data_IF_152716810118
#
_entry.id   IF_152716810118
#
_cell.length_a   1.000
_cell.length_b   1.000
_cell.length_c   1.000
_cell.angle_alpha   90.00
_cell.angle_beta   90.00
_cell.angle_gamma   90.00
#
_symmetry.space_group_name_H-M   'P 1'
#
loop_
_entity.id
_entity.type
_entity.pdbx_description
1 polymer ?
#
# COMPACT_ATOMS: atom_id res chain seq x y z
N UNK A 1 6.98 17.52 5.17
CA UNK A 1 5.64 16.31 4.77
C UNK A 1 5.48 17.08 3.55
N UNK A 2 5.50 17.75 2.65
CA UNK A 2 5.87 17.71 1.33
C UNK A 2 6.31 16.77 -0.02
N UNK A 3 7.51 16.54 0.57
CA UNK A 3 8.12 15.85 0.13
C UNK A 3 7.80 14.07 0.34
N UNK A 4 7.23 13.82 1.75
CA UNK A 4 6.84 12.76 2.01
C UNK A 4 5.57 12.30 0.87
N UNK A 5 4.49 13.17 0.63
CA UNK A 5 3.75 13.34 -0.23
C UNK A 5 4.28 13.12 -1.44
N UNK A 6 4.93 13.66 -1.82
CA UNK A 6 5.90 13.05 -3.20
C UNK A 6 6.48 12.16 -3.70
N UNK A 7 6.67 11.61 -2.06
CA UNK A 7 7.18 9.90 -2.59
C UNK A 7 6.56 9.03 -1.88
N UNK A 8 5.60 9.34 -1.80
CA UNK A 8 4.77 8.43 -2.12
C UNK A 8 3.92 8.19 -3.39
N UNK A 9 3.87 9.34 -4.53
CA UNK A 9 3.70 9.33 -5.78
C UNK A 9 4.87 8.88 -6.62
N UNK A 10 6.31 8.71 -6.00
CA UNK A 10 7.25 7.88 -6.58
C UNK A 10 7.00 6.96 -6.30
N UNK A 11 6.43 6.06 -5.31
CA UNK A 11 6.27 5.06 -5.58
C UNK A 11 4.99 4.11 -6.14
N UNK A 12 4.42 5.29 -6.29
CA UNK A 12 3.23 4.73 -6.99
C UNK A 12 3.43 4.62 -8.71
N UNK A 13 4.45 5.96 -8.77
CA UNK A 13 5.08 5.51 -10.48
C UNK A 13 5.90 4.41 -10.32
N UNK A 14 6.72 4.09 -9.35
CA UNK A 14 7.47 2.70 -9.67
C UNK A 14 6.30 1.60 -10.03
N UNK A 15 5.77 1.33 -9.19
CA UNK A 15 4.55 0.19 -9.01
C UNK A 15 3.95 0.27 -10.16
N UNK A 16 2.80 1.53 -10.97
CA UNK A 16 2.17 1.51 -11.47
C UNK A 16 2.21 1.66 -13.12
N UNK A 17 3.79 2.04 -13.28
CA UNK A 17 3.64 2.51 -14.65
C UNK A 17 4.30 1.54 -15.59
N UNK A 18 4.95 0.78 -15.35
CA UNK A 18 5.76 -0.70 -15.75
C UNK A 18 4.64 -1.55 -16.92
N UNK A 19 3.82 -1.79 -15.72
CA UNK A 19 2.45 -2.28 -15.94
C UNK A 19 1.68 -1.98 -17.81
N UNK A 20 1.54 -0.85 -17.77
CA UNK A 20 1.05 0.27 -18.62
C UNK A 20 1.57 -0.19 -20.14
N UNK A 21 2.96 -1.03 -19.67
CA UNK A 21 4.07 -1.47 -21.22
C UNK A 21 4.24 -2.48 -21.46
N UNK A 22 3.90 -3.83 -21.13
CA UNK A 22 3.73 -4.68 -21.06
C UNK A 22 2.98 -5.75 -22.69
N UNK A 23 1.96 -5.18 -23.04
CA UNK A 23 1.98 -4.96 -24.33
C UNK A 23 2.98 -4.44 -25.36
N UNK A 24 3.73 -3.45 -25.09
CA UNK A 24 4.94 -3.11 -25.46
C UNK A 24 6.09 -3.81 -25.64
N UNK A 25 6.18 -4.24 -24.40
CA UNK A 25 7.40 -5.34 -24.26
C UNK A 25 6.95 -6.63 -25.25
N UNK A 26 6.21 -7.40 -25.29
CA UNK A 26 5.17 -9.00 -26.09
C UNK A 26 5.45 -8.08 -27.30
N UNK A 27 4.94 -6.96 -28.12
CA UNK A 27 5.22 -6.67 -29.25
C UNK A 27 6.32 -5.98 -29.80
N UNK A 28 7.10 -5.21 -29.21
CA UNK A 28 8.60 -4.80 -29.73
C UNK A 28 10.13 -5.52 -29.15
N UNK A 29 9.69 -5.81 -28.31
CA UNK A 29 10.79 -6.81 -27.52
C UNK A 29 10.56 -8.11 -27.87
N UNK A 30 9.63 -8.47 -27.97
CA UNK A 30 9.11 -10.07 -27.99
C UNK A 30 9.42 -10.76 -26.55
N UNK A 31 9.11 -9.98 -25.95
CA UNK A 31 9.16 -10.78 -24.43
C UNK A 31 7.82 -11.40 -24.10
N UNK A 32 7.69 -13.11 -24.13
CA UNK A 32 6.66 -13.41 -23.75
C UNK A 32 5.81 -13.71 -22.47
N UNK A 33 4.75 -13.51 -22.42
CA UNK A 33 3.55 -13.08 -21.42
C UNK A 33 3.96 -13.38 -19.77
N UNK A 34 4.19 -15.02 -19.88
CA UNK A 34 4.97 -15.51 -18.55
C UNK A 34 6.17 -15.34 -17.84
N UNK A 35 6.79 -14.60 -18.78
CA UNK A 35 8.61 -13.58 -18.64
C UNK A 35 7.47 -12.51 -17.65
N UNK A 36 6.61 -11.61 -18.79
CA UNK A 36 6.15 -11.00 -17.74
C UNK A 36 5.69 -10.60 -16.66
N UNK A 37 4.54 -11.63 -16.62
CA UNK A 37 4.39 -11.90 -15.10
C UNK A 37 5.09 -12.19 -14.04
N UNK A 38 6.58 -12.28 -14.66
CA UNK A 38 7.39 -12.85 -13.67
C UNK A 38 8.14 -11.22 -13.27
N UNK A 39 8.20 -10.31 -13.72
CA UNK A 39 8.57 -8.70 -13.66
C UNK A 39 7.71 -7.99 -12.60
N UNK A 40 6.42 -8.61 -12.52
CA UNK A 40 5.58 -8.23 -11.35
C UNK A 40 5.81 -9.12 -10.35
N UNK A 41 6.22 -10.30 -10.23
CA UNK A 41 6.90 -10.80 -9.32
C UNK A 41 8.03 -10.64 -8.30
N UNK A 42 8.86 -10.48 -9.30
CA UNK A 42 9.87 -9.57 -8.85
C UNK A 42 9.59 -8.27 -8.21
N UNK A 43 9.19 -7.54 -9.13
CA UNK A 43 8.74 -6.24 -7.92
C UNK A 43 8.87 -5.96 -6.59
N UNK A 44 7.12 -7.05 -6.30
CA UNK A 44 7.01 -7.44 -5.12
C UNK A 44 8.00 -7.97 -4.17
N UNK A 45 8.44 -9.04 -4.64
CA UNK A 45 9.36 -9.76 -4.19
C UNK A 45 10.70 -9.11 -3.49
N UNK A 46 10.81 -7.89 -4.30
CA UNK A 46 12.44 -7.26 -3.68
C UNK A 46 11.22 -6.25 -2.93
N UNK A 47 10.32 -5.67 -3.01
CA UNK A 47 9.87 -4.96 -2.14
C UNK A 47 9.54 -5.67 -0.76
N UNK A 48 9.49 -6.63 -0.80
CA UNK A 48 8.92 -7.78 0.36
C UNK A 48 10.78 -7.92 1.29
N UNK A 49 11.54 -8.01 0.11
CA UNK A 49 12.82 -8.29 0.92
C UNK A 49 13.32 -7.11 0.99
N UNK A 50 13.20 -5.95 0.94
CA UNK A 50 13.63 -4.52 1.31
C UNK A 50 13.06 -4.35 2.76
N UNK A 51 11.61 -4.77 2.75
CA UNK A 51 11.00 -4.71 4.18
C UNK A 51 11.38 -5.08 5.43
N UNK A 52 11.94 -6.28 4.79
CA UNK A 52 12.58 -7.10 6.06
C UNK A 52 13.62 -6.50 6.72
N UNK A 53 14.93 -6.30 5.40
CA UNK A 53 16.09 -6.09 5.53
C UNK A 53 16.39 -4.73 6.30
N UNK A 54 15.40 -3.69 5.55
CA UNK A 54 15.37 -2.55 6.28
C UNK A 54 15.49 -1.82 7.21
N UNK A 55 14.64 -3.11 8.24
CA UNK A 55 14.88 -3.04 10.06
C UNK A 55 15.59 -3.17 10.41
N UNK A 56 17.09 -3.16 9.70
CA UNK A 56 18.62 -3.53 9.93
C UNK A 56 19.56 -2.53 9.99
N UNK A 57 19.18 -1.88 8.75
CA UNK A 57 20.28 -1.20 7.97
C UNK A 57 19.79 0.25 7.96
N UNK A 58 18.98 0.77 8.31
CA UNK A 58 18.16 2.26 8.00
C UNK A 58 18.86 2.90 9.08
N UNK A 59 18.60 2.53 10.02
CA UNK A 59 18.96 3.02 11.74
C UNK A 59 20.64 3.06 11.69
N UNK A 60 21.15 2.63 10.95
CA UNK A 60 22.83 2.41 10.92
C UNK A 60 23.41 3.85 9.66
N UNK A 61 22.74 3.93 8.53
CA UNK A 61 23.09 4.92 7.41
C UNK A 61 22.44 5.93 7.51
N UNK A 62 21.49 6.03 8.08
CA UNK A 62 19.79 7.25 8.77
C UNK A 62 19.16 7.28 7.82
N UNK A 63 18.08 8.00 8.05
CA UNK A 63 16.69 7.95 7.20
C UNK A 63 17.41 9.22 5.73
N UNK A 64 18.00 10.10 5.74
CA UNK A 64 18.36 11.14 5.17
C UNK A 64 19.11 10.37 3.69
N UNK A 65 20.56 9.51 4.36
CA UNK A 65 20.99 8.47 3.59
C UNK A 65 19.91 8.20 2.58
N UNK A 66 19.42 6.71 3.21
CA UNK A 66 18.17 6.23 2.94
C UNK A 66 17.52 6.34 1.92
N UNK A 67 16.77 7.82 2.19
CA UNK A 67 16.06 8.22 1.50
C UNK A 67 16.09 8.90 -0.20
N UNK A 68 17.27 9.33 -0.02
CA UNK A 68 18.13 9.51 -0.90
C UNK A 68 18.27 8.88 -1.85
N UNK A 69 18.94 7.44 -1.39
CA UNK A 69 19.32 5.95 -1.67
C UNK A 69 17.79 5.59 -2.70
N UNK A 70 16.65 5.31 -2.36
CA UNK A 70 15.46 5.62 -2.79
C UNK A 70 15.18 6.09 -3.48
N UNK A 71 15.42 7.33 -4.05
CA UNK A 71 14.67 8.18 -5.33
C UNK A 71 16.26 7.88 -6.74
N UNK A 72 17.17 7.64 -6.08
CA UNK A 72 18.31 7.80 -7.09
C UNK A 72 17.99 6.20 -7.12
N UNK A 73 17.43 4.91 -6.78
CA UNK A 73 17.21 3.81 -7.16
C UNK A 73 16.38 3.82 -8.36
N UNK A 74 15.13 4.94 -7.70
CA UNK A 74 13.80 4.79 -8.27
C UNK A 74 14.24 5.47 -9.96
N UNK A 75 14.88 6.51 -10.17
CA UNK A 75 15.40 7.33 -11.05
C UNK A 75 16.18 6.55 -11.92
N UNK A 76 17.09 5.87 -11.23
CA UNK A 76 18.15 4.78 -11.93
C UNK A 76 17.50 3.97 -12.77
N UNK A 77 16.79 3.02 -11.94
CA UNK A 77 15.71 2.08 -12.47
C UNK A 77 14.88 2.55 -13.77
N UNK A 78 13.90 3.62 -13.55
CA UNK A 78 13.03 4.21 -14.69
C UNK A 78 13.94 4.69 -16.04
N UNK A 79 15.30 5.34 -15.78
CA UNK A 79 16.56 5.70 -17.18
C UNK A 79 16.71 4.34 -17.35
N UNK A 80 17.77 3.41 -17.00
CA UNK A 80 17.97 1.87 -16.93
C UNK A 80 17.09 1.20 -17.91
N UNK A 81 15.59 1.62 -18.03
CA UNK A 81 14.43 0.91 -18.41
C UNK A 81 14.29 1.48 -19.84
N UNK A 82 14.47 2.69 -20.29
CA UNK A 82 14.73 2.86 -21.21
C UNK A 82 16.27 2.68 -21.74
N UNK A 83 16.84 1.95 -21.67
CA UNK A 83 18.55 1.76 -22.17
C UNK A 83 18.52 0.15 -22.53
N UNK A 84 18.68 -0.45 -21.71
CA UNK A 84 18.99 -1.78 -20.83
C UNK A 84 18.52 -2.51 -22.01
N UNK A 85 17.10 -2.40 -22.39
CA UNK A 85 16.21 -3.19 -23.11
C UNK A 85 16.78 -3.24 -24.90
N UNK A 86 17.40 -2.62 -25.08
CA UNK A 86 17.98 -2.34 -26.38
C UNK A 86 19.59 -2.46 -26.55
N UNK A 87 20.24 -2.88 -25.09
CA UNK A 87 21.64 -2.81 -25.18
C UNK A 87 22.06 -3.72 -24.43
N UNK A 88 21.31 -5.23 -24.11
CA UNK A 88 21.50 -6.72 -23.26
C UNK A 88 20.90 -7.27 -24.74
N UNK A 89 21.72 -8.63 -24.81
CA UNK A 89 21.49 -9.56 -25.71
C UNK A 89 19.43 -10.36 -25.91
N UNK A 90 19.66 -10.92 -24.67
CA UNK A 90 18.27 -10.55 -24.60
C UNK A 90 17.67 -9.47 -23.42
N UNK A 91 16.37 -8.76 -24.45
CA UNK A 91 16.06 -7.51 -23.93
C UNK A 91 15.06 -7.78 -22.78
N UNK A 92 14.71 -9.05 -22.53
CA UNK A 92 14.14 -9.32 -21.30
C UNK A 92 14.95 -8.89 -19.52
N UNK A 93 16.23 -9.78 -20.09
CA UNK A 93 16.66 -9.13 -19.18
C UNK A 93 17.57 -8.00 -18.89
N UNK A 94 17.65 -7.16 -19.59
CA UNK A 94 17.47 -5.51 -19.28
C UNK A 94 16.54 -4.76 -18.82
N UNK A 95 15.39 -5.41 -19.24
CA UNK A 95 13.97 -4.53 -18.39
C UNK A 95 14.32 -5.57 -17.45
N UNK A 96 14.07 -7.01 -16.74
CA UNK A 96 14.30 -7.32 -15.62
C UNK A 96 15.44 -6.49 -14.47
N UNK A 97 16.39 -6.07 -15.04
CA UNK A 97 17.42 -5.39 -13.98
C UNK A 97 17.03 -4.00 -13.81
N UNK A 98 16.41 -3.47 -14.87
CA UNK A 98 15.73 -2.00 -14.87
C UNK A 98 14.85 -2.03 -13.45
N UNK A 99 13.85 -2.78 -13.56
CA UNK A 99 12.48 -3.65 -12.40
C UNK A 99 13.75 -3.54 -11.34
N UNK A 100 14.49 -4.69 -11.07
CA UNK A 100 15.33 -4.49 -9.79
C UNK A 100 15.85 -2.86 -9.36
N UNK A 101 16.18 -2.61 -10.38
CA UNK A 101 16.58 -1.38 -9.56
C UNK A 101 15.40 -0.31 -9.02
N UNK A 102 14.76 -0.33 -10.02
CA UNK A 102 13.32 0.42 -9.11
C UNK A 102 13.13 0.27 -7.98
N UNK A 103 12.45 -1.43 -8.16
CA UNK A 103 11.87 -2.03 -6.86
C UNK A 103 12.47 -1.86 -5.17
N UNK A 104 13.73 -1.51 -5.92
CA UNK A 104 14.36 -1.24 -4.38
C UNK A 104 14.57 0.06 -4.19
N UNK A 105 14.05 0.90 -5.11
CA UNK A 105 13.86 2.29 -4.80
C UNK A 105 12.34 2.33 -4.21
N UNK A 106 11.39 1.53 -4.50
CA UNK A 106 10.13 1.70 -3.66
C UNK A 106 9.81 0.52 -2.58
N UNK A 107 10.54 -0.27 -2.72
CA UNK A 107 10.40 -0.99 -1.22
C UNK A 107 10.95 0.72 -0.42
N UNK A 108 12.13 0.65 -0.52
CA UNK A 108 13.05 1.80 0.53
C UNK A 108 11.81 2.96 1.22
N UNK A 109 11.13 3.21 -0.42
CA UNK A 109 9.98 4.75 -0.20
C UNK A 109 8.90 4.15 1.13
N UNK A 110 8.47 2.66 0.80
CA UNK A 110 7.67 2.65 1.45
C UNK A 110 7.54 2.29 3.05
N UNK A 111 9.16 1.75 3.39
CA UNK A 111 9.40 2.00 4.82
C UNK A 111 9.85 3.00 5.57
N UNK A 112 10.85 3.93 4.33
CA UNK A 112 10.98 5.20 5.03
C UNK A 112 10.01 6.23 5.16
N UNK A 113 8.72 6.58 4.12
CA UNK A 113 8.18 8.10 4.31
C UNK A 113 7.23 8.09 5.22
N UNK A 114 6.34 6.91 5.96
CA UNK A 114 5.91 6.74 6.90
C UNK A 114 6.24 7.27 8.03
N UNK A 115 7.36 6.64 8.56
CA UNK A 115 8.14 7.04 10.11
C UNK A 115 8.93 8.78 9.64
N UNK A 116 9.20 9.07 8.96
CA UNK A 116 9.89 10.17 8.98
C UNK A 116 8.54 11.73 8.51
N UNK A 117 7.16 11.01 8.30
CA UNK A 117 6.41 12.12 8.47
C UNK A 117 5.62 12.02 9.74
N UNK A 118 5.36 10.12 10.35
CA UNK A 118 5.67 10.58 11.79
C UNK A 118 6.21 11.17 12.85
N UNK A 119 7.76 11.45 12.50
CA UNK A 119 8.37 12.75 13.21
C UNK A 119 8.19 13.88 12.91
N UNK A 120 7.52 13.77 11.80
CA UNK A 120 7.58 15.50 11.81
C UNK A 120 6.32 16.48 12.69
N UNK A 121 6.77 17.49 13.25
CA UNK A 121 5.91 18.06 14.03
C UNK A 121 4.48 18.43 13.49
N UNK A 122 3.63 17.82 13.68
CA UNK A 122 1.90 17.69 13.29
C UNK A 122 0.92 17.46 14.79
N UNK A 123 0.21 18.25 14.71
CA UNK A 123 -1.39 18.22 15.82
C UNK A 123 -1.79 16.83 15.66
N UNK A 124 -1.89 16.04 14.55
CA UNK A 124 -2.45 14.78 14.45
C UNK A 124 -2.22 14.05 13.58
N UNK A 125 -1.29 13.02 13.94
CA UNK A 125 -0.23 12.00 13.16
C UNK A 125 -1.20 11.55 12.52
N UNK A 126 -2.57 10.91 12.96
CA UNK A 126 -2.98 10.04 12.32
C UNK A 126 -3.76 10.96 10.99
N UNK A 127 -4.37 12.31 10.93
CA UNK A 127 -4.62 12.56 10.01
C UNK A 127 -3.55 13.12 8.43
N UNK A 128 -2.29 12.99 9.65
CA UNK A 128 -1.23 13.15 8.46
C UNK A 128 -0.87 11.92 7.42
N UNK A 129 -1.19 10.79 8.92
CA UNK A 129 -0.84 9.87 7.55
C UNK A 129 -1.65 9.26 6.65
N UNK A 130 -3.23 9.56 7.13
CA UNK A 130 -4.34 9.42 6.38
C UNK A 130 -4.01 10.01 4.97
N UNK A 131 -3.72 11.49 5.13
CA UNK A 131 -3.63 11.62 3.71
C UNK A 131 -2.55 11.79 3.31
N UNK A 132 -0.74 11.13 3.42
CA UNK A 132 0.02 11.08 2.83
C UNK A 132 -0.37 9.23 2.51
N UNK A 133 -1.00 9.21 2.89
CA UNK A 133 -1.36 7.32 2.14
C UNK A 133 -2.11 7.73 0.51
N UNK A 134 -3.34 9.03 0.79
CA UNK A 134 -4.08 9.27 -0.02
C UNK A 134 -3.25 9.53 -1.53
N UNK A 135 -1.65 10.10 -0.88
CA UNK A 135 -1.05 10.64 -2.47
C UNK A 135 -0.47 9.27 -2.76
N UNK A 136 -0.39 8.18 -2.32
CA UNK A 136 -0.39 6.92 -3.54
C UNK A 136 -1.73 6.59 -4.20
N UNK A 137 -2.69 6.75 -4.25
CA UNK A 137 -3.66 6.41 -4.53
C UNK A 137 -4.18 7.25 -5.69
N UNK A 138 -4.14 8.63 -5.46
CA UNK A 138 -3.97 10.05 -6.46
C UNK A 138 -2.62 9.75 -7.43
N UNK A 139 -1.46 9.19 -6.60
CA UNK A 139 -0.53 8.94 -7.58
C UNK A 139 -0.77 7.90 -8.89
N UNK A 140 -1.07 6.99 -8.28
CA UNK A 140 -1.38 5.57 -9.15
C UNK A 140 -2.53 6.26 -9.93
N UNK A 141 -3.61 6.52 -9.52
CA UNK A 141 -4.34 7.43 -11.15
C UNK A 141 -3.79 8.25 -11.40
N UNK A 142 -3.12 9.30 -11.00
CA UNK A 142 -2.01 10.35 -12.08
C UNK A 142 -1.05 9.56 -13.35
N UNK A 143 -0.86 8.43 -12.78
CA UNK A 143 0.23 7.72 -13.35
C UNK A 143 -0.82 7.42 -14.46
N UNK A 144 -1.65 6.34 -14.48
CA UNK A 144 -2.27 5.70 -15.38
C UNK A 144 -3.12 6.95 -15.98
N UNK A 145 -3.87 8.01 -15.48
CA UNK A 145 -4.39 8.87 -16.15
C UNK A 145 -3.70 9.64 -17.60
N UNK A 146 -2.25 10.19 -16.61
CA UNK A 146 -1.58 10.86 -17.68
C UNK A 146 -0.26 10.20 -18.78
N UNK A 147 -0.41 9.03 -18.46
CA UNK A 147 0.13 8.04 -19.25
C UNK A 147 -0.42 7.77 -19.77
N UNK A 148 -2.01 7.18 -20.25
CA UNK A 148 -2.87 6.80 -21.24
C UNK A 148 -2.81 8.01 -21.82
N UNK A 149 -2.88 9.41 -21.41
CA UNK A 149 -3.19 10.54 -22.23
C UNK A 149 -1.81 11.09 -22.88
N UNK A 150 -0.73 11.14 -22.53
CA UNK A 150 0.57 11.31 -23.48
C UNK A 150 0.47 9.63 -24.41
N UNK A 151 0.16 8.60 -24.23
CA UNK A 151 0.35 7.40 -25.07
C UNK A 151 -0.60 7.79 -26.84
N UNK A 152 -2.25 8.60 -26.15
CA UNK A 152 -3.27 9.19 -26.64
C UNK A 152 -2.74 9.54 -27.76
N UNK A 153 -1.60 11.15 -27.24
CA UNK A 153 -1.13 12.05 -27.95
C UNK A 153 0.13 12.41 -28.99
N UNK A 154 0.90 11.18 -28.01
CA UNK A 154 2.00 11.10 -29.01
C UNK A 154 2.57 10.24 -29.46
N UNK A 155 1.65 8.80 -28.99
CA UNK A 155 2.03 7.47 -28.96
C UNK A 155 2.77 6.50 -28.23
N UNK A 156 1.90 5.53 -28.29
CA UNK A 156 2.65 3.92 -27.61
C UNK A 156 4.75 3.79 -27.46
N UNK A 157 4.62 4.52 -28.92
CA UNK A 157 6.64 4.21 -29.32
C UNK A 157 7.34 5.46 -28.84
N UNK A 158 6.73 6.29 -27.93
CA UNK A 158 7.26 7.40 -27.29
C UNK A 158 7.40 7.05 -26.13
N UNK A 159 7.38 5.80 -25.66
CA UNK A 159 6.87 5.73 -24.04
C UNK A 159 7.86 5.57 -22.90
N UNK A 160 9.53 5.56 -24.08
CA UNK A 160 10.70 5.96 -23.06
C UNK A 160 10.50 7.10 -22.98
N UNK A 161 10.70 8.47 -23.51
CA UNK A 161 10.59 9.70 -23.64
C UNK A 161 9.41 9.75 -21.74
N UNK A 162 8.17 9.28 -21.90
CA UNK A 162 7.73 9.29 -21.12
C UNK A 162 8.27 8.40 -19.49
N UNK A 163 9.11 7.63 -19.54
CA UNK A 163 9.58 6.98 -18.56
C UNK A 163 10.75 7.92 -18.29
N UNK A 164 11.64 8.81 -19.26
CA UNK A 164 12.40 9.95 -18.50
C UNK A 164 11.77 10.99 -17.59
N UNK A 165 10.19 11.44 -18.49
CA UNK A 165 9.59 12.29 -17.73
C UNK A 165 8.87 12.27 -15.99
N UNK A 166 8.88 10.65 -16.09
CA UNK A 166 8.44 9.83 -15.03
C UNK A 166 9.82 10.11 -13.97
N UNK A 167 11.10 9.29 -14.09
CA UNK A 167 11.88 9.32 -13.97
C UNK A 167 12.46 10.88 -12.88
N UNK A 168 12.13 12.21 -13.70
CA UNK A 168 12.53 13.05 -13.26
C UNK A 168 11.58 13.69 -11.81
N UNK A 169 10.30 12.80 -11.41
CA UNK A 169 9.67 13.08 -10.28
C UNK A 169 10.52 12.85 -9.10
N UNK A 170 11.22 11.34 -8.96
CA UNK A 170 12.33 11.64 -8.15
C UNK A 170 13.29 12.27 -8.03
N UNK A 171 13.90 12.22 -9.10
CA UNK A 171 15.04 13.22 -9.10
C UNK A 171 14.99 14.28 -8.52
N UNK A 172 13.52 15.56 -8.78
CA UNK A 172 13.37 16.69 -7.90
C UNK A 172 12.99 16.42 -6.79
N UNK A 173 12.45 14.96 -6.05
CA UNK A 173 12.18 15.12 -4.81
C UNK A 173 12.64 14.13 -4.15
N UNK A 174 14.26 13.84 -4.91
CA UNK A 174 15.14 13.89 -3.67
C UNK A 174 16.04 14.95 -3.50
N UNK A 175 15.83 16.30 -4.47
CA UNK A 175 16.61 17.39 -4.62
C UNK A 175 15.82 18.13 -2.84
N UNK A 176 14.66 17.89 -3.03
CA UNK A 176 13.61 18.42 -1.39
C UNK A 176 14.08 17.52 -0.61
N UNK A 177 14.10 16.29 -0.49
CA UNK A 177 14.59 15.79 0.73
C UNK A 177 16.39 15.92 1.08
N UNK A 178 16.68 16.24 -0.08
CA UNK A 178 18.13 16.87 0.27
C UNK A 178 18.56 17.93 1.49
N UNK A 179 17.57 18.63 1.01
CA UNK A 179 17.67 19.90 2.09
C UNK A 179 16.70 20.23 2.91
N UNK A 180 15.53 19.19 2.87
CA UNK A 180 14.16 19.08 4.07
C UNK A 180 14.38 18.88 5.11
N UNK A 181 14.19 19.24 6.76
CA UNK A 181 14.60 18.93 7.74
C UNK A 181 14.03 17.34 8.08
N UNK A 182 14.76 16.72 8.37
CA UNK A 182 14.40 14.99 8.88
C UNK A 182 14.19 15.05 10.55
N UNK A 183 13.07 14.83 11.04
CA UNK A 183 13.46 14.60 12.45
C UNK A 183 13.37 13.09 12.98
N UNK A 184 14.08 12.91 14.46
CA UNK A 184 14.18 11.82 14.42
C UNK A 184 13.56 11.46 15.07
N UNK A 185 12.77 9.66 14.86
CA UNK A 185 11.71 9.11 15.55
C UNK A 185 11.59 9.00 16.46
N UNK A 186 12.78 8.66 17.50
CA UNK A 186 12.34 8.92 18.54
C UNK A 186 13.60 10.47 19.67
N UNK A 187 13.05 11.28 19.87
CA UNK A 187 13.53 12.34 20.10
C UNK A 187 14.61 13.03 21.59
N UNK A 188 14.08 11.58 22.16
CA UNK A 188 15.13 11.13 23.77
C UNK A 188 16.91 10.48 23.08
N UNK A 189 16.61 10.28 21.68
CA UNK A 189 17.84 9.87 21.44
C UNK A 189 18.86 8.46 21.57
N UNK A 190 17.38 7.35 22.00
CA UNK A 190 17.65 6.43 22.13
C UNK A 190 17.71 5.36 20.95
N UNK A 191 17.99 4.01 20.39
CA UNK A 191 17.82 3.26 19.61
C UNK A 191 16.18 2.89 19.83
N UNK A 192 15.32 2.40 18.47
CA UNK A 192 14.53 1.91 19.01
C UNK A 192 14.39 0.68 19.28
N UNK A 193 13.40 0.09 19.62
CA UNK A 193 12.85 -1.08 20.14
C UNK A 193 13.10 -2.40 19.38
N UNK A 194 14.43 -3.40 19.53
CA UNK A 194 14.54 -4.23 18.82
C UNK A 194 13.53 -5.21 18.65
N UNK A 195 13.82 -5.85 17.14
CA UNK A 195 12.96 -7.11 17.10
C UNK A 195 12.30 -8.20 17.82
N UNK A 196 13.23 -8.82 19.04
CA UNK A 196 13.04 -9.33 20.08
C UNK A 196 12.05 -8.55 20.94
N UNK A 197 12.46 -7.23 21.19
CA UNK A 197 11.62 -6.47 22.23
C UNK A 197 10.27 -6.59 21.43
N UNK A 198 9.84 -6.28 20.10
CA UNK A 198 9.05 -5.94 19.50
C UNK A 198 8.17 -7.18 19.48
N UNK A 199 9.06 -8.22 19.50
CA UNK A 199 8.08 -9.56 18.94
C UNK A 199 7.59 -9.95 20.45
N UNK A 200 8.40 -9.62 21.67
CA UNK A 200 7.66 -10.08 22.91
C UNK A 200 6.18 -9.08 23.64
N UNK A 201 6.12 -7.61 22.85
CA UNK A 201 4.86 -7.21 22.94
C UNK A 201 3.92 -7.41 22.52
N UNK A 202 2.88 -7.90 23.05
CA UNK A 202 1.19 -9.04 22.78
C UNK A 202 0.54 -7.75 21.62
N UNK A 203 0.54 -6.45 22.21
CA UNK A 203 0.06 -5.25 21.02
C UNK A 203 0.63 -5.12 20.04
N UNK A 204 2.07 -5.63 19.59
CA UNK A 204 2.33 -5.67 18.58
C UNK A 204 2.00 -6.83 17.54
N UNK A 205 1.64 -7.58 18.04
CA UNK A 205 1.12 -9.15 16.97
C UNK A 205 -0.44 -8.49 16.43
N UNK A 206 -1.07 -7.60 17.64
CA UNK A 206 -2.18 -7.39 17.75
C UNK A 206 -2.16 -6.42 16.22
N UNK A 207 -1.24 -5.48 15.96
CA UNK A 207 -0.92 -4.53 14.83
C UNK A 207 -1.06 -5.57 13.99
N UNK A 208 0.43 -6.13 13.98
CA UNK A 208 0.73 -7.21 12.61
C UNK A 208 -0.53 -7.17 12.13
N UNK A 209 -1.39 -8.67 12.80
CA UNK A 209 -2.87 -8.87 12.77
C UNK A 209 -3.77 -8.10 11.41
N UNK A 210 -3.78 -6.36 11.91
CA UNK A 210 -4.34 -5.76 11.61
C UNK A 210 -3.87 -5.36 10.39
N UNK A 211 -2.25 -5.55 9.89
CA UNK A 211 -1.66 -4.84 9.17
C UNK A 211 -2.50 -5.78 7.71
N UNK A 212 -1.62 -7.18 8.44
CA UNK A 212 -2.27 -8.45 7.11
C UNK A 212 -3.76 -8.01 7.20
N UNK A 213 -4.31 -8.21 7.84
CA UNK A 213 -6.22 -7.79 7.86
C UNK A 213 -6.29 -6.39 6.65
N UNK A 214 -5.75 -5.61 6.88
CA UNK A 214 -5.90 -4.53 6.35
C UNK A 214 -5.37 -4.76 4.52
N UNK A 215 -4.52 -5.34 4.55
CA UNK A 215 -3.48 -5.23 2.90
C UNK A 215 -4.37 -6.44 2.12
N UNK A 216 -4.55 -7.81 3.26
CA UNK A 216 -5.60 -8.92 2.84
C UNK A 216 -7.29 -8.11 1.98
N UNK A 217 -7.88 -7.33 2.88
CA UNK A 217 -9.00 -6.93 2.90
C UNK A 217 -9.42 -5.58 1.39
N UNK A 218 -7.90 -4.84 1.54
CA UNK A 218 -8.23 -4.10 0.35
C UNK A 218 -7.50 -5.12 -1.35
N UNK A 219 -6.83 -5.79 -0.98
CA UNK A 219 -6.41 -6.37 -2.38
C UNK A 219 -6.63 -7.65 -2.84
N UNK A 220 -8.08 -8.03 -1.59
CA UNK A 220 -8.84 -9.07 -2.42
C UNK A 220 -9.58 -8.57 -3.40
N UNK A 221 -10.41 -7.59 -2.80
CA UNK A 221 -11.28 -7.10 -3.86
C UNK A 221 -10.85 -6.13 -5.66
N UNK A 222 -9.76 -5.38 -4.87
CA UNK A 222 -8.89 -4.55 -5.87
C UNK A 222 -8.57 -5.53 -7.20
N UNK A 223 -7.91 -6.27 -6.68
CA UNK A 223 -7.38 -7.41 -7.49
C UNK A 223 -8.10 -8.02 -8.45
N UNK A 224 -9.16 -8.63 -8.41
CA UNK A 224 -10.32 -9.44 -8.54
C UNK A 224 -11.50 -8.34 -9.38
N UNK A 225 -11.58 -7.22 -8.93
CA UNK A 225 -12.70 -6.51 -9.64
C UNK A 225 -12.82 -6.61 -10.66
N UNK A 226 -11.88 -6.19 -11.82
CA UNK A 226 -11.99 -5.87 -13.12
C UNK A 226 -12.36 -7.28 -14.01
N UNK A 227 -12.16 -8.34 -13.42
CA UNK A 227 -12.27 -9.87 -13.63
C UNK A 227 -13.57 -10.77 -13.44
N UNK A 228 -13.68 -9.65 -11.89
CA UNK A 228 -15.07 -10.31 -11.35
C UNK A 228 -16.40 -9.14 -12.72
N UNK A 229 -15.64 -8.16 -12.73
CA UNK A 229 -16.86 -7.27 -13.43
C UNK A 229 -17.23 -7.87 -15.33
N UNK A 230 -15.41 -8.19 -15.51
CA UNK A 230 -15.94 -8.89 -16.91
C UNK A 230 -16.35 -10.29 -16.80
N UNK A 231 -16.00 -11.09 -15.96
CA UNK A 231 -16.54 -12.87 -16.43
C UNK A 231 -17.44 -13.05 -15.15
N UNK A 232 -17.96 -11.92 -14.28
CA UNK A 232 -18.94 -12.56 -13.32
C UNK A 232 -20.33 -11.82 -13.29
N UNK A 233 -19.84 -10.51 -13.99
CA UNK A 233 -21.44 -9.44 -14.47
C UNK A 233 -21.69 -9.56 -16.05
N UNK A 234 -20.54 -9.64 -16.73
CA UNK A 234 -20.61 -9.86 -18.22
C UNK A 234 -20.72 -8.28 -18.91
N UNK A 235 -20.04 -7.46 -17.79
CA UNK A 235 -19.59 -6.00 -18.55
C UNK A 235 -18.18 -6.30 -19.88
N UNK A 236 -18.56 -5.04 -20.59
CA UNK A 236 -17.35 -4.85 -21.36
C UNK A 236 -15.98 -5.00 -20.44
N UNK A 237 -14.84 -5.47 -20.58
CA UNK A 237 -13.58 -5.03 -20.03
C UNK A 237 -13.06 -3.70 -19.70
N UNK A 238 -13.04 -2.77 -20.59
CA UNK A 238 -13.12 -1.20 -20.55
C UNK A 238 -14.64 -0.69 -19.50
N UNK A 239 -15.41 -1.34 -19.25
CA UNK A 239 -16.48 -1.09 -17.89
C UNK A 239 -15.84 -1.36 -16.96
N UNK A 240 -15.28 -2.67 -17.09
CA UNK A 240 -15.26 -3.50 -15.90
C UNK A 240 -13.89 -2.58 -15.36
N UNK A 241 -12.94 -2.46 -16.16
CA UNK A 241 -11.34 -1.87 -15.28
C UNK A 241 -11.81 -0.78 -15.13
N UNK A 242 -12.60 0.17 -15.29
CA UNK A 242 -13.44 1.60 -15.39
C UNK A 242 -14.10 2.05 -13.45
N UNK A 243 -15.12 0.69 -13.89
CA UNK A 243 -15.97 0.72 -12.64
C UNK A 243 -15.55 0.20 -11.57
N UNK A 244 -14.37 -0.81 -11.76
CA UNK A 244 -13.73 -2.03 -10.77
C UNK A 244 -12.77 -0.90 -9.75
N UNK A 245 -11.55 -1.56 -10.53
CA UNK A 245 -10.22 -0.61 -9.79
C UNK A 245 -10.24 0.28 -9.73
N UNK A 246 -10.67 0.94 -10.71
CA UNK A 246 -10.35 2.70 -10.68
C UNK A 246 -11.74 3.84 -9.64
N UNK A 247 -12.39 2.63 -10.11
CA UNK A 247 -13.51 3.27 -8.51
C UNK A 247 -13.48 3.08 -7.41
N UNK A 248 -12.37 1.57 -7.24
CA UNK A 248 -12.25 1.26 -5.71
C UNK A 248 -10.98 2.42 -5.74
N UNK A 249 -10.38 2.55 -6.32
CA UNK A 249 -8.69 3.28 -5.78
C UNK A 249 -9.28 4.96 -5.73
N UNK A 250 -9.96 5.61 -6.56
CA UNK A 250 -10.92 6.87 -6.15
C UNK A 250 -11.31 7.11 -5.32
N UNK A 251 -12.28 5.97 -4.42
CA UNK A 251 -13.17 6.45 -3.28
C UNK A 251 -12.33 5.52 -2.03
N UNK A 252 -11.38 4.59 -1.87
CA UNK A 252 -10.11 4.85 -1.14
C UNK A 252 -9.08 5.69 -1.07
N UNK A 253 -8.88 6.66 -1.77
CA UNK A 253 -7.86 8.08 -2.10
C UNK A 253 -8.82 9.06 -1.06
N UNK A 254 -10.07 9.05 -1.46
CA UNK A 254 -11.24 10.24 -1.07
C UNK A 254 -11.18 9.36 0.41
N UNK A 255 -11.39 8.08 0.84
CA UNK A 255 -11.84 8.29 2.39
C UNK A 255 -10.30 8.47 2.96
N UNK A 256 -9.17 8.58 2.42
CA UNK A 256 -7.97 8.42 3.05
C UNK A 256 -7.86 10.20 2.85
N UNK A 257 -8.57 10.87 2.20
CA UNK A 257 -8.29 12.66 2.05
C UNK A 257 -9.57 13.11 3.28
N UNK A 258 -10.95 12.29 3.62
CA UNK A 258 -11.48 12.59 4.52
C UNK A 258 -11.33 12.99 5.74
N UNK A 259 -10.43 12.13 5.74
CA UNK A 259 -9.89 11.52 7.03
C UNK A 259 -8.65 12.37 7.36
N UNK A 260 -7.81 12.49 6.32
CA UNK A 260 -6.73 13.67 6.40
C UNK A 260 -6.96 14.81 6.78
N UNK A 261 -8.20 15.44 6.15
CA UNK A 261 -8.63 16.76 6.37
C UNK A 261 -9.58 16.82 7.97
N UNK A 262 -10.32 15.96 8.43
CA UNK A 262 -11.09 15.58 9.37
C UNK A 262 -11.18 15.17 10.84
N UNK A 263 -9.79 14.23 10.23
CA UNK A 263 -9.97 12.78 11.55
C UNK A 263 -9.48 13.50 12.81
N UNK A 264 -9.01 14.76 12.65
CA UNK A 264 -9.15 16.07 14.10
C UNK A 264 -10.14 15.63 14.89
N UNK A 265 -11.50 15.81 14.42
CA UNK A 265 -12.69 15.71 14.92
C UNK A 265 -13.07 14.31 15.04
N UNK A 266 -13.07 13.39 14.96
CA UNK A 266 -12.75 12.15 14.71
C UNK A 266 -12.16 10.96 15.33
N UNK A 267 -13.32 9.67 15.92
CA UNK A 267 -12.03 8.88 16.73
C UNK A 267 -11.02 7.92 15.97
N UNK A 268 -9.92 7.87 15.70
CA UNK A 268 -9.15 6.91 14.52
C UNK A 268 -9.95 5.56 15.04
N UNK A 269 -10.21 4.85 16.00
CA UNK A 269 -10.35 3.41 16.64
C UNK A 269 -12.00 3.12 15.75
N UNK A 270 -12.77 4.20 16.50
CA UNK A 270 -14.17 4.70 16.32
C UNK A 270 -14.44 4.22 14.26
N UNK A 271 -13.40 5.38 13.76
CA UNK A 271 -13.20 5.15 12.23
C UNK A 271 -13.05 4.08 11.79
N UNK A 272 -12.31 3.09 12.50
CA UNK A 272 -11.59 2.14 11.86
C UNK A 272 -12.47 0.72 12.40
N UNK A 273 -13.53 0.98 13.31
CA UNK A 273 -14.59 -0.07 13.65
C UNK A 273 -15.41 0.26 12.10
N UNK A 274 -15.80 1.58 12.41
CA UNK A 274 -16.95 1.81 11.12
C UNK A 274 -16.63 1.35 10.19
N UNK A 275 -15.82 1.34 9.45
CA UNK A 275 -14.87 1.33 8.13
C UNK A 275 -14.52 -0.08 7.83
N UNK A 276 -14.30 -1.34 9.39
CA UNK A 276 -14.17 -2.49 9.04
C UNK A 276 -15.83 -3.20 8.78
N UNK A 277 -16.88 -2.81 9.31
CA UNK A 277 -17.90 -3.35 9.67
C UNK A 277 -18.48 -2.65 7.97
N UNK A 278 -18.38 -1.71 7.25
CA UNK A 278 -18.33 -1.13 6.39
C UNK A 278 -17.78 -1.83 4.97
N UNK A 279 -17.03 -2.33 5.18
CA UNK A 279 -16.18 -3.33 4.26
C UNK A 279 -16.64 -4.73 4.54
N UNK A 280 -16.91 -5.13 5.61
CA UNK A 280 -17.78 -6.66 5.78
C UNK A 280 -19.31 -6.46 4.73
N UNK A 281 -19.80 -5.21 5.46
CA UNK A 281 -21.14 -5.54 3.96
C UNK A 281 -20.78 -5.38 2.69
N UNK A 282 -19.70 -4.38 2.68
CA UNK A 282 -19.49 -4.45 1.12
C UNK A 282 -19.16 -5.60 0.26
N UNK A 283 -18.30 -6.49 1.07
CA UNK A 283 -18.12 -7.88 0.62
C UNK A 283 -19.51 -8.58 0.27
N UNK A 284 -20.65 -8.68 1.40
CA UNK A 284 -21.75 -9.24 1.41
C UNK A 284 -22.39 -8.50 0.54
N UNK A 285 -22.72 -7.59 -0.22
CA UNK A 285 -23.00 -6.77 -0.81
C UNK A 285 -22.49 -7.46 -2.20
N UNK A 286 -21.00 -7.62 -2.54
CA UNK A 286 -20.56 -7.77 -3.96
C UNK A 286 -20.75 -9.23 -4.34
N UNK A 287 -20.71 -10.28 -2.78
CA UNK A 287 -21.45 -11.40 -3.15
C UNK A 287 -22.03 -12.70 -3.20
N UNK A 288 -23.32 -11.03 -2.74
CA UNK A 288 -25.22 -12.02 -2.49
C UNK A 288 -25.56 -11.57 -3.31
N UNK A 289 -25.46 -9.99 -3.88
CA UNK A 289 -26.25 -9.41 -4.45
C UNK A 289 -26.59 -9.67 -6.17
N UNK A 290 -27.32 -9.81 -6.88
CA UNK A 290 -27.63 -10.71 -7.96
C UNK A 290 -27.35 -9.48 -8.91
N UNK A 291 -27.85 -8.41 -8.51
CA UNK A 291 -27.56 -7.11 -9.69
C UNK A 291 -26.17 -6.93 -9.91
N UNK A 292 -25.38 -7.02 -11.30
CA UNK A 292 -24.42 -6.70 -11.55
C UNK A 292 -23.97 -5.09 -11.70
N UNK A 293 -24.74 -4.44 -11.37
CA UNK A 293 -24.26 -2.44 -11.04
C UNK A 293 -24.13 -2.28 -9.28
N UNK A 294 -24.70 -3.30 -8.64
CA UNK A 294 -25.06 -2.85 -6.88
C UNK A 294 -23.64 -3.46 -6.44
N UNK A 295 -23.36 -4.86 -7.20
CA UNK A 295 -21.70 -5.19 -7.20
C UNK A 295 -21.07 -4.60 -7.12
N UNK A 296 -20.47 -3.49 -8.82
CA UNK A 296 -19.77 -2.52 -8.69
C UNK A 296 -19.54 -1.65 -7.62
N UNK A 297 -20.96 -1.37 -7.48
CA UNK A 297 -20.72 -0.10 -6.26
C UNK A 297 -20.47 -0.92 -4.83
N UNK A 298 -21.01 -2.22 -4.48
CA UNK A 298 -20.22 -2.83 -3.81
C UNK A 298 -18.75 -2.90 -3.69
N UNK A 299 -17.92 -3.06 -4.34
CA UNK A 299 -16.76 -2.65 -5.08
C UNK A 299 -15.86 -1.57 -4.81
N UNK A 300 -16.44 -0.56 -5.43
CA UNK A 300 -15.92 1.27 -5.21
C UNK A 300 -16.62 1.44 -3.16
N UNK A 301 -17.42 0.82 -2.90
CA UNK A 301 -17.65 1.31 -1.39
C UNK A 301 -16.87 0.34 -0.55
N UNK A 302 -16.28 -0.98 -1.09
CA UNK A 302 -15.33 -1.51 -0.10
C UNK A 302 -14.10 -0.52 -0.77
N UNK A 303 -13.56 0.13 -1.67
CA UNK A 303 -12.88 0.93 -1.67
C UNK A 303 -12.20 1.46 -1.13
N UNK A 304 -13.89 2.72 -0.58
CA UNK A 304 -13.89 3.53 0.01
C UNK A 304 -13.24 3.00 2.00
N UNK A 305 -13.97 1.66 2.32
CA UNK A 305 -14.27 0.99 3.49
C UNK A 305 -12.51 0.88 3.89
N UNK A 306 -11.68 0.26 2.76
CA UNK A 306 -10.49 0.19 3.49
C UNK A 306 -9.65 1.28 3.43
N UNK A 307 -9.78 2.19 3.37
CA UNK A 307 -9.24 3.50 3.00
C UNK A 307 -8.53 4.01 4.47
N UNK A 308 -8.78 3.88 5.46
CA UNK A 308 -8.50 4.06 6.61
C UNK A 308 -7.52 2.61 7.19
N UNK A 309 -7.87 1.73 7.17
CA UNK A 309 -7.48 0.40 7.98
C UNK A 309 -5.92 0.53 7.63
N UNK A 310 -5.49 0.92 6.83
CA UNK A 310 -3.82 0.70 6.59
C UNK A 310 -3.23 2.12 7.23
N UNK A 311 -3.22 2.73 6.66
CA UNK A 311 -3.01 4.11 7.78
C UNK A 311 -2.98 4.37 8.90
N UNK A 312 -4.64 3.81 9.65
CA UNK A 312 -5.09 4.07 10.96
C UNK A 312 -4.37 3.01 11.76
N UNK A 313 -3.63 2.24 11.00
CA UNK A 313 -2.92 0.91 11.99
C UNK A 313 -1.70 1.34 12.24
N UNK A 314 -0.72 2.11 11.02
CA UNK A 314 0.41 2.69 11.55
C UNK A 314 0.08 3.57 12.54
N UNK A 315 -0.90 4.88 12.43
CA UNK A 315 -0.72 5.74 13.17
C UNK A 315 -1.66 5.29 14.56
N UNK A 316 -1.89 3.89 14.70
CA UNK A 316 -2.13 3.24 16.24
C UNK A 316 -0.71 2.50 16.63
N UNK A 317 -0.08 1.75 16.18
CA UNK A 317 1.06 1.65 16.09
C UNK A 317 2.19 2.18 16.94
N UNK A 318 2.13 3.58 16.44
CA UNK A 318 2.45 4.38 16.91
C UNK A 318 2.35 4.92 17.89
N UNK A 319 1.54 5.50 18.52
CA UNK A 319 0.39 6.04 19.50
C UNK A 319 0.81 4.74 20.62
N UNK A 320 0.15 3.71 20.35
CA UNK A 320 0.99 2.17 21.25
C UNK A 320 1.84 1.91 21.73
N UNK A 321 3.15 2.22 20.85
CA UNK A 321 4.54 1.58 21.39
C UNK A 321 5.33 2.87 20.45
N UNK A 322 5.54 4.08 21.44
CA UNK A 322 6.00 5.18 21.00
C UNK A 322 7.75 4.98 20.56
N UNK A 323 8.19 3.71 21.37
CA UNK A 323 9.77 3.38 21.12
C UNK A 323 9.13 2.30 19.59
N UNK A 324 8.56 2.26 19.00
CA UNK A 324 9.30 1.07 18.02
C UNK A 324 10.02 1.32 17.07
N UNK A 325 9.87 2.47 16.69
CA UNK A 325 11.03 2.54 15.64
C UNK A 325 11.03 2.36 14.27
N UNK A 326 11.67 1.92 13.40
CA UNK A 326 11.92 1.65 12.06
C UNK A 326 11.60 0.32 11.70
N UNK A 327 12.31 -0.44 12.90
CA UNK A 327 11.68 -1.89 12.68
C UNK A 327 10.31 -2.12 13.07
N UNK A 328 9.07 -1.25 13.58
CA UNK A 328 7.69 -1.48 13.63
C UNK A 328 7.54 -1.56 12.11
N UNK A 329 7.90 -0.03 12.21
CA UNK A 329 7.19 0.49 10.68
C UNK A 329 7.62 -0.67 9.58
N UNK A 330 8.80 -0.96 9.15
CA UNK A 330 9.00 -2.03 8.28
C UNK A 330 8.20 -3.25 8.69
N UNK A 331 8.24 -3.96 9.95
CA UNK A 331 7.41 -5.21 10.21
C UNK A 331 5.86 -4.73 9.64
N UNK A 332 5.42 -3.78 10.00
CA UNK A 332 4.09 -3.42 9.62
C UNK A 332 3.44 -3.83 7.79
N UNK A 333 4.84 -2.85 7.28
CA UNK A 333 4.46 -2.88 5.79
C UNK A 333 4.40 -4.27 5.26
N UNK A 334 5.52 -4.91 5.88
CA UNK A 334 5.56 -6.51 5.43
C UNK A 334 4.56 -7.43 5.55
N UNK A 335 3.74 -6.94 6.74
CA UNK A 335 2.76 -7.72 7.16
C UNK A 335 1.60 -7.65 6.01
N UNK A 336 1.41 -6.24 6.40
CA UNK A 336 0.21 -5.75 4.87
C UNK A 336 0.11 -6.56 3.24
N UNK A 337 1.92 -6.45 3.10
CA UNK A 337 1.97 -6.83 1.95
C UNK A 337 1.90 -8.53 2.21
N UNK A 338 2.01 -9.18 2.70
CA UNK A 338 1.97 -10.19 3.02
C UNK A 338 0.44 -10.61 3.27
N UNK A 339 -0.45 -9.90 3.52
CA UNK A 339 -1.73 -9.72 3.29
C UNK A 339 -2.29 -9.41 2.05
N UNK A 340 -1.87 -8.32 1.41
CA UNK A 340 -1.85 -7.63 0.06
C UNK A 340 -1.60 -9.29 -1.13
N UNK A 341 -0.80 -10.20 -0.74
CA UNK A 341 -0.60 -11.53 -1.22
C UNK A 341 -1.50 -12.48 -0.77
N UNK A 342 -2.16 -12.58 0.68
CA UNK A 342 -2.82 -13.85 0.58
C UNK A 342 -4.47 -13.44 0.41
N UNK A 343 -4.56 -12.17 0.58
CA UNK A 343 -6.07 -12.25 0.02
C UNK A 343 -6.44 -12.68 -1.23
N UNK A 344 -6.22 -11.69 -2.59
CA UNK A 344 -6.18 -12.33 -3.49
C UNK A 344 -5.68 -13.92 -3.78
N UNK A 345 -5.09 -14.51 -3.03
CA UNK A 345 -4.64 -15.94 -3.43
C UNK A 345 -5.82 -17.06 -2.73
N UNK A 346 -6.41 -16.35 -1.75
CA UNK A 346 -7.12 -17.10 -1.02
C UNK A 346 -8.34 -17.11 -2.18
N UNK A 347 -9.02 -15.86 -2.61
CA UNK A 347 -10.27 -15.73 -3.55
C UNK A 347 -10.17 -16.53 -4.50
N UNK A 348 -9.03 -16.62 -4.93
CA UNK A 348 -8.58 -17.63 -6.56
C UNK A 348 -8.58 -19.04 -6.28
N UNK A 349 -8.00 -19.35 -4.94
CA UNK A 349 -8.18 -20.79 -4.34
C UNK A 349 -9.48 -20.93 -4.27
N UNK A 350 -10.65 -20.28 -3.68
CA UNK A 350 -11.79 -20.84 -3.76
C UNK A 350 -12.42 -20.45 -4.65
N UNK A 351 -12.49 -19.54 -5.59
CA UNK A 351 -12.97 -19.63 -7.04
C UNK A 351 -12.93 -20.82 -7.98
N UNK A 352 -11.76 -21.91 -7.82
CA UNK A 352 -11.38 -22.58 -8.52
C UNK A 352 -12.17 -24.20 -7.72
N UNK A 353 -12.24 -24.09 -6.34
CA UNK A 353 -12.75 -25.03 -6.05
C UNK A 353 -14.31 -24.79 -5.80
N UNK A 354 -14.64 -23.94 -6.29
CA UNK A 354 -15.98 -23.52 -6.42
C UNK A 354 -16.64 -23.59 -8.27
N UNK A 355 -15.66 -24.13 -9.13
CA UNK A 355 -16.28 -24.36 -10.27
C UNK A 355 -15.93 -22.67 -10.98
N UNK A 356 -14.84 -22.32 -10.52
CA UNK A 356 -14.78 -20.53 -11.35
C UNK A 356 -15.92 -19.59 -10.95
N UNK A 357 -16.90 -20.03 -9.71
CA UNK A 357 -17.79 -19.04 -9.05
C UNK A 357 -16.66 -17.74 -8.00
N UNK A 358 -16.51 -16.48 -8.88
CA UNK A 358 -15.42 -15.49 -8.36
C UNK A 358 -16.61 -14.90 -7.05
N UNK A 359 -17.95 -14.61 -7.21
CA UNK A 359 -18.36 -14.52 -5.67
C UNK A 359 -18.06 -15.15 -4.85
N UNK A 360 -18.12 -16.34 -4.71
CA UNK A 360 -17.85 -17.42 -3.81
C UNK A 360 -16.50 -17.31 -3.31
N UNK A 361 -15.53 -16.74 -4.38
CA UNK A 361 -13.89 -16.33 -4.22
C UNK A 361 -14.01 -15.37 -3.33
N UNK A 362 -14.50 -14.50 -3.72
CA UNK A 362 -14.80 -13.03 -2.69
C UNK A 362 -15.20 -13.10 -1.46
N UNK A 363 -16.14 -13.54 -1.47
CA UNK A 363 -17.14 -14.16 -0.04
C UNK A 363 -16.17 -14.47 0.71
N UNK A 364 -15.00 -15.62 0.43
CA UNK A 364 -14.34 -15.88 1.40
C UNK A 364 -13.41 -14.97 1.81
N UNK A 365 -12.82 -13.79 0.96
CA UNK A 365 -12.07 -12.75 1.58
C UNK A 365 -12.59 -12.08 3.09
N UNK A 366 -14.02 -12.00 3.07
CA UNK A 366 -14.57 -11.17 4.10
C UNK A 366 -14.26 -11.92 5.39
N UNK A 367 -13.63 -12.69 5.93
CA UNK A 367 -12.54 -13.27 7.07
C UNK A 367 -11.53 -12.28 7.12
N UNK A 368 -10.72 -11.48 6.33
CA UNK A 368 -9.95 -10.50 6.66
C UNK A 368 -10.95 -9.42 7.33
N UNK A 369 -11.44 -8.63 6.73
CA UNK A 369 -12.31 -7.33 7.41
C UNK A 369 -13.12 -7.89 8.87
N UNK A 370 -13.58 -9.15 9.23
CA UNK A 370 -13.96 -9.82 10.18
C UNK A 370 -13.09 -9.89 11.14
N UNK A 371 -11.54 -10.22 10.80
CA UNK A 371 -10.36 -10.18 11.68
C UNK A 371 -10.38 -8.75 12.04
N UNK A 372 -10.14 -7.65 11.53
CA UNK A 372 -10.41 -6.09 11.53
C UNK A 372 -11.45 -6.26 12.61
N UNK A 373 -12.19 -6.33 12.92
CA UNK A 373 -13.60 -6.08 13.63
C UNK A 373 -13.00 -6.91 14.80
N UNK A 374 -12.91 -7.95 14.51
CA UNK A 374 -12.38 -8.87 15.77
C UNK A 374 -11.31 -8.06 16.82
N UNK A 375 -10.38 -7.63 15.92
CA UNK A 375 -8.90 -6.74 16.72
C UNK A 375 -9.67 -5.61 16.77
N UNK A 376 -10.20 -4.84 16.61
CA UNK A 376 -10.38 -3.78 16.95
C UNK A 376 -11.10 -4.04 18.60
N UNK A 377 -12.36 -5.12 18.45
CA UNK A 377 -12.85 -5.11 19.71
C UNK A 377 -12.45 -5.91 20.83
N UNK A 378 -11.68 -6.81 20.73
CA UNK A 378 -10.63 -7.01 21.75
C UNK A 378 -9.71 -6.59 22.22
N UNK A 379 -8.81 -5.29 21.05
CA UNK A 379 -7.65 -4.04 21.76
C UNK A 379 -8.55 -3.01 22.45
N UNK A 380 -9.93 -2.95 22.71
CA UNK A 380 -10.56 -2.24 23.48
C UNK A 380 -10.78 -2.52 24.65
N UNK A 381 -11.65 -3.48 24.96
CA UNK A 381 -12.11 -4.81 26.06
C UNK A 381 -10.33 -4.54 26.81
N UNK A 382 -9.18 -5.01 26.45
CA UNK A 382 -8.05 -4.94 26.89
C UNK A 382 -7.50 -3.75 27.57
N UNK A 383 -7.96 -2.48 26.96
CA UNK A 383 -7.35 -1.01 27.14
C UNK A 383 -8.28 -0.91 28.11
N UNK A 384 -9.61 -1.20 28.34
CA UNK A 384 -10.36 -0.93 29.62
C UNK A 384 -10.38 -1.93 30.80
N UNK A 385 -9.72 -2.91 30.90
CA UNK A 385 -9.87 -4.02 31.66
C UNK A 385 -8.36 -3.31 32.24
N UNK A 386 -6.88 -3.21 31.51
CA UNK A 386 -6.07 -2.40 32.39
C UNK A 386 -6.32 -1.29 32.79
N UNK A 387 -6.88 -0.56 32.69
CA UNK A 387 -7.26 0.87 33.11
C UNK A 387 -7.70 0.80 34.55
N UNK A 388 -9.11 -0.23 34.72
CA UNK A 388 -10.36 -1.11 36.10
C UNK A 388 -8.77 -1.39 37.17
N UNK A 389 -8.09 -2.06 36.77
CA UNK A 389 -6.67 -2.56 36.95
C UNK A 389 -6.19 -1.73 38.10
N UNK A 390 -5.40 -0.68 36.89
CA UNK A 390 -4.92 0.73 37.71
C UNK A 390 -5.57 1.38 38.72
N UNK A 391 -6.84 1.79 38.48
CA UNK A 391 -7.86 2.62 39.24
C UNK A 391 -7.94 1.84 40.79
N UNK A 392 -7.68 0.49 40.44
CA UNK A 392 -8.32 -0.26 41.75
C UNK A 392 -6.69 -0.30 42.45
N UNK A 393 -5.96 -0.42 41.84
CA UNK A 393 -4.37 -0.17 42.89
C UNK A 393 -4.19 1.47 43.52
N UNK A 394 -4.74 2.23 42.86
CA UNK A 394 -4.48 3.09 42.76
C UNK A 394 -5.86 3.60 44.81
N UNK A 395 -6.98 2.78 44.22
CA UNK A 395 -7.60 3.03 45.51
C UNK A 395 -7.56 2.29 46.49
N UNK A 396 -6.24 1.26 46.52
CA UNK A 396 -5.86 0.39 47.43
C UNK A 396 -4.71 0.33 48.32
N UNK A 397 -3.94 1.55 47.87
CA UNK A 397 -3.01 2.69 48.46
C UNK A 397 -3.15 3.98 48.92
N UNK A 398 -4.44 4.09 48.64
CA UNK A 398 -5.03 5.58 49.57
C UNK A 398 -5.33 5.49 50.73
#
# INVERSE_FOLDING_TARGET
MYACFIGYIVQAIVNNFVPLLFVTFQTDYQVPLQKITLLITVNFLIQLCVDLLSAGFIDRIGYRASVLLAHGFAAAGLILLTILPDRTADPFVGILLAVVVYALGGGLLEVLVSPILEACPTDNKASAMSLLHSFYCWGQMGVVLLSTLFFTVFGIANWKALALVWAAVPVLNGVLFATAPIYPLNPEGGAGLTLKELCRNKVFWLLMLMMLGAGAAENTVSQWASAFAEEGLGVTKTVGDLAGPMAFAALMGTARLIYGKWGHKLHLEKCMLGSSLLCVAAYLAIALVPNPLLSLVGCAVCGFSVGILWPGTFSKGSAAIPKGGTVMFALFALAGDLGCSAGPTLAGMVTRVCDGNMRRGILAGIVFPLLLVLCLVFGKKRKAAAGNAQADTNRSHG
#
